data_IF_765362139539
#
_entry.id   IF_765362139539
#
_cell.length_a   1.000
_cell.length_b   1.000
_cell.length_c   1.000
_cell.angle_alpha   90.00
_cell.angle_beta   90.00
_cell.angle_gamma   90.00
#
_symmetry.space_group_name_H-M   'P 1'
#
loop_
_entity.id
_entity.type
_entity.pdbx_description
1 polymer ?
#
# COMPACT_ATOMS: atom_id res chain seq x y z
N UNK A 1 -6.93 6.65 -17.91
CA UNK A 1 -6.31 6.29 -16.94
C UNK A 1 -6.44 7.62 -15.90
N UNK A 2 -7.35 7.27 -14.81
CA UNK A 2 -8.07 8.64 -13.67
C UNK A 2 -6.56 8.25 -12.77
N UNK A 3 -5.32 10.04 -13.51
CA UNK A 3 -4.70 10.18 -12.20
C UNK A 3 -3.43 9.91 -11.85
N UNK A 4 -3.46 8.46 -12.25
CA UNK A 4 -2.03 7.89 -11.70
C UNK A 4 -2.29 7.51 -10.23
N UNK A 5 -3.38 7.10 -10.08
CA UNK A 5 -3.97 6.36 -8.41
C UNK A 5 -4.59 5.16 -8.88
N UNK A 6 -3.77 4.26 -7.84
CA UNK A 6 -4.09 2.98 -8.21
C UNK A 6 -4.50 2.36 -6.58
N UNK A 7 -5.66 1.71 -6.27
CA UNK A 7 -6.48 1.04 -5.16
C UNK A 7 -6.34 0.23 -5.07
N UNK A 8 -6.02 -0.12 -4.00
CA UNK A 8 -5.70 -1.96 -3.12
C UNK A 8 -6.71 -2.12 -2.37
N UNK A 9 -7.73 -3.48 -2.29
CA UNK A 9 -8.52 -3.91 -1.09
C UNK A 9 -8.31 -4.72 -0.16
N UNK A 10 -7.48 -4.93 0.61
CA UNK A 10 -7.44 -6.29 1.64
C UNK A 10 -8.22 -7.31 1.88
N UNK A 11 -9.10 -6.75 1.77
CA UNK A 11 -10.75 -7.83 1.88
C UNK A 11 -10.09 -8.82 2.98
N UNK A 12 -10.02 -9.92 2.95
CA UNK A 12 -9.94 -11.63 4.14
C UNK A 12 -8.48 -11.91 4.21
N UNK A 13 -7.36 -10.96 3.77
CA UNK A 13 -6.44 -10.95 4.28
C UNK A 13 -5.84 -11.22 5.68
N UNK A 14 -5.07 -11.85 5.93
CA UNK A 14 -4.26 -12.10 7.08
C UNK A 14 -2.76 -11.65 7.36
N UNK A 15 -2.57 -11.45 6.16
CA UNK A 15 -0.67 -11.42 6.13
C UNK A 15 -0.47 -9.97 5.73
N UNK A 16 -0.61 -8.76 6.50
CA UNK A 16 -0.17 -7.54 5.98
C UNK A 16 1.42 -7.95 4.87
N UNK A 17 1.98 -8.06 5.40
CA UNK A 17 3.32 -8.32 4.58
C UNK A 17 3.31 -8.98 3.02
N UNK A 18 2.77 -10.14 3.36
CA UNK A 18 2.58 -10.74 1.99
C UNK A 18 1.49 -9.97 1.45
N UNK A 19 0.38 -9.33 1.44
CA UNK A 19 -0.16 -8.27 0.44
C UNK A 19 0.12 -6.98 0.50
N UNK A 20 0.57 -6.48 1.08
CA UNK A 20 1.83 -5.38 0.55
C UNK A 20 2.83 -5.98 -0.39
N UNK A 21 3.68 -7.03 -0.23
CA UNK A 21 3.97 -7.23 -1.32
C UNK A 21 3.76 -8.06 -2.46
N UNK A 22 2.54 -8.25 -2.54
CA UNK A 22 1.35 -8.70 -3.40
C UNK A 22 1.27 -7.44 -4.29
N UNK A 23 0.74 -6.63 -4.05
CA UNK A 23 0.60 -5.21 -4.74
C UNK A 23 1.92 -4.55 -5.27
N UNK A 24 3.04 -4.26 -4.29
CA UNK A 24 3.91 -3.85 -4.36
C UNK A 24 4.44 -4.70 -6.37
N UNK A 25 4.61 -6.05 -6.10
CA UNK A 25 4.89 -6.66 -7.31
C UNK A 25 4.29 -6.75 -8.73
N UNK A 26 2.69 -6.15 -8.17
CA UNK A 26 2.07 -6.52 -8.87
C UNK A 26 1.69 -5.15 -9.59
N UNK A 27 2.51 -4.34 -8.83
CA UNK A 27 2.36 -2.34 -9.35
C UNK A 27 3.90 -1.93 -9.74
N UNK A 28 5.02 -2.78 -10.14
CA UNK A 28 5.91 -2.50 -10.49
C UNK A 28 5.89 -2.46 -11.99
N UNK A 29 6.63 -1.26 -12.45
CA UNK A 29 6.43 -1.23 -14.00
C UNK A 29 5.46 -0.29 -14.48
N UNK A 30 4.36 -0.15 -13.57
CA UNK A 30 3.03 0.69 -14.33
C UNK A 30 3.37 1.85 -14.58
N UNK A 31 3.44 2.21 -16.00
CA UNK A 31 3.58 3.61 -16.38
C UNK A 31 2.53 4.60 -15.78
N UNK A 32 2.66 6.15 -15.29
CA UNK A 32 2.20 7.17 -14.66
C UNK A 32 1.70 6.42 -13.84
N UNK A 33 1.48 6.07 -12.65
CA UNK A 33 1.47 5.40 -11.29
C UNK A 33 2.49 6.46 -10.34
N UNK A 34 1.61 7.54 -9.67
CA UNK A 34 1.88 8.29 -8.85
C UNK A 34 1.51 7.74 -7.25
N UNK A 35 0.59 7.18 -7.04
CA UNK A 35 -0.23 7.02 -5.29
C UNK A 35 -0.33 5.39 -5.50
N UNK A 36 0.18 4.34 -4.65
CA UNK A 36 -0.87 3.16 -4.66
C UNK A 36 -1.49 4.10 -2.78
N UNK A 37 -3.00 3.33 -3.19
CA UNK A 37 -3.80 3.18 -1.72
C UNK A 37 -3.54 1.90 -1.48
N UNK A 38 -3.91 1.54 -0.14
CA UNK A 38 -3.99 -0.05 -0.15
C UNK A 38 -4.82 0.77 1.32
N UNK A 39 -6.67 0.18 1.10
CA UNK A 39 -7.66 0.05 1.58
C UNK A 39 -7.91 -0.87 2.67
N UNK A 40 -7.56 -0.63 3.83
CA UNK A 40 -7.80 -1.39 4.84
C UNK A 40 -9.18 -1.10 5.61
N UNK A 41 -10.22 -0.25 5.66
CA UNK A 41 -11.48 0.55 5.95
C UNK A 41 -12.18 -0.97 6.35
N UNK A 42 -12.70 -1.80 5.53
CA UNK A 42 -13.50 -2.74 5.78
C UNK A 42 -12.82 -4.54 5.80
N UNK A 43 -11.32 -4.46 5.92
CA UNK A 43 -10.54 -5.83 6.19
C UNK A 43 -10.50 -6.17 7.48
N UNK A 44 -10.76 -7.54 7.93
CA UNK A 44 -11.09 -8.12 9.22
C UNK A 44 -10.07 -8.53 9.99
N UNK A 45 -8.83 -8.87 9.47
CA UNK A 45 -8.02 -9.32 9.95
C UNK A 45 -6.20 -8.28 10.21
N UNK A 46 -6.55 -7.37 9.83
CA UNK A 46 -5.32 -6.40 9.57
C UNK A 46 -5.26 -5.12 10.42
N UNK A 47 -4.49 -4.56 10.95
CA UNK A 47 -4.45 -3.35 11.69
C UNK A 47 -3.91 -2.43 10.93
N UNK A 48 -4.19 -0.99 10.87
CA UNK A 48 -3.55 -0.20 10.19
C UNK A 48 -2.20 -0.38 10.80
N UNK A 49 -1.30 -0.50 12.13
CA UNK A 49 -0.31 -0.41 12.35
C UNK A 49 0.67 -1.77 11.78
N UNK A 50 -0.28 -3.00 11.46
CA UNK A 50 0.40 -3.55 10.82
C UNK A 50 0.67 -4.01 9.20
N UNK A 51 -0.05 -2.72 8.62
CA UNK A 51 -0.11 -2.57 6.87
C UNK A 51 0.77 -1.63 7.62
N UNK A 52 0.85 -0.33 8.32
CA UNK A 52 1.68 0.43 8.27
C UNK A 52 3.68 -0.07 8.41
N UNK A 53 3.64 -1.02 9.11
CA UNK A 53 4.61 -1.87 9.26
C UNK A 53 5.20 -2.70 7.88
N UNK A 54 4.20 -3.35 7.68
CA UNK A 54 4.37 -3.93 6.54
C UNK A 54 5.10 -3.30 5.38
N UNK A 55 4.52 -1.48 4.80
CA UNK A 55 4.87 -1.01 4.20
C UNK A 55 6.42 -0.64 4.23
N UNK A 56 6.67 -0.06 5.49
CA UNK A 56 8.02 0.27 5.90
C UNK A 56 8.74 -0.64 5.86
N UNK A 57 8.26 -1.87 6.06
CA UNK A 57 9.07 -2.96 6.05
C UNK A 57 9.91 -3.31 4.47
N UNK A 58 9.10 -3.10 3.45
CA UNK A 58 9.46 -3.47 2.25
C UNK A 58 9.83 -2.46 1.42
N UNK A 59 9.73 -0.84 2.00
CA UNK A 59 10.23 -0.10 1.20
C UNK A 59 11.38 0.52 1.75
N UNK A 60 12.51 -0.67 2.59
CA UNK A 60 13.62 -0.63 3.20
C UNK A 60 14.64 -1.68 1.44
N UNK A 61 13.64 -2.37 1.08
CA UNK A 61 14.32 -3.03 -0.69
C UNK A 61 14.72 -1.84 -1.28
N UNK A 62 15.49 -1.66 -1.90
CA UNK A 62 15.97 -0.81 -3.12
C UNK A 62 15.34 -0.70 -4.17
N UNK A 63 14.50 -2.05 -4.49
CA UNK A 63 13.42 -1.60 -5.91
C UNK A 63 12.53 -1.32 -5.97
N UNK A 64 11.73 -1.47 -4.39
CA UNK A 64 10.56 -1.29 -3.83
C UNK A 64 10.41 0.55 -3.59
N UNK A 65 11.63 0.90 -3.37
CA UNK A 65 12.20 2.05 -2.64
C UNK A 65 12.48 3.08 -4.02
N UNK A 66 12.74 2.33 -5.09
CA UNK A 66 12.95 3.39 -6.13
C UNK A 66 11.47 3.44 -7.21
N UNK A 67 10.83 2.54 -6.81
CA UNK A 67 9.29 2.34 -7.77
C UNK A 67 8.32 3.03 -7.15
N UNK A 68 8.33 3.63 -5.71
CA UNK A 68 7.27 3.69 -5.27
C UNK A 68 7.79 5.13 -4.06
N UNK A 69 7.07 6.32 -4.65
CA UNK A 69 7.34 7.39 -3.97
C UNK A 69 6.08 7.96 -3.16
N UNK A 70 4.95 7.50 -3.15
CA UNK A 70 3.48 7.67 -2.68
C UNK A 70 3.03 6.80 -2.37
N UNK A 71 2.70 5.96 -0.89
CA UNK A 71 2.00 4.69 -0.31
C UNK A 71 0.93 5.49 0.74
N UNK A 72 0.19 5.38 0.63
CA UNK A 72 -1.52 5.88 1.54
C UNK A 72 -2.04 5.00 1.98
N UNK A 73 -2.35 4.40 3.05
CA UNK A 73 -3.48 3.53 3.40
C UNK A 73 -4.60 4.26 3.65
N UNK A 74 -6.10 3.69 3.19
CA UNK A 74 -7.32 3.89 3.79
C UNK A 74 -7.62 3.44 5.16
N UNK A 75 -7.56 4.19 6.63
CA UNK A 75 -7.20 3.11 8.16
C UNK A 75 -9.01 2.99 8.09
N UNK A 76 -9.21 2.14 9.36
CA UNK A 76 -9.97 1.43 9.78
C UNK A 76 -11.16 3.17 10.35
N UNK A 77 -10.49 3.80 10.40
CA UNK A 77 -11.13 5.08 10.21
C UNK A 77 -12.20 6.18 9.58
N UNK A 78 -11.69 5.27 8.14
CA UNK A 78 -11.92 5.82 6.89
C UNK A 78 -10.35 7.21 6.57
N UNK A 79 -9.67 7.59 7.27
CA UNK A 79 -8.97 8.59 7.07
C UNK A 79 -7.83 7.84 5.80
N UNK A 80 -7.15 8.73 5.21
CA UNK A 80 -6.11 8.52 4.07
C UNK A 80 -4.69 8.89 5.23
N UNK A 81 -4.06 8.07 5.37
CA UNK A 81 -2.66 7.73 6.09
C UNK A 81 -1.57 8.04 5.26
N UNK A 82 -0.87 9.14 4.73
CA UNK A 82 0.37 8.75 4.34
C UNK A 82 1.61 7.89 4.50
N UNK A 83 2.16 6.42 3.96
CA UNK A 83 2.97 5.80 4.98
C UNK A 83 4.34 6.13 3.91
N UNK A 84 4.34 6.60 2.74
CA UNK A 84 5.83 6.97 2.57
C UNK A 84 4.80 8.44 1.37
N UNK A 85 6.05 9.00 1.31
CA UNK A 85 5.69 10.34 0.78
C UNK A 85 7.01 10.88 0.55
N UNK A 86 7.59 11.16 -0.50
CA UNK A 86 8.86 11.66 -1.45
C UNK A 86 8.70 12.48 -2.52
#
# INVERSE_FOLDING_TARGET
MLNGIEMKTLLTSRNAHGAVKNYFDKSIGKKGMKRLVIDNYESLHITDSDLCAAIRGLIKNEEYAAEFDWVTILDKSGNLIDVIRK
#
